data_IF_715989522036
#
_entry.id   IF_715989522036
#
_cell.length_a   1.000
_cell.length_b   1.000
_cell.length_c   1.000
_cell.angle_alpha   90.00
_cell.angle_beta   90.00
_cell.angle_gamma   90.00
#
_symmetry.space_group_name_H-M   'P 1'
#
loop_
_entity.id
_entity.type
_entity.pdbx_description
1 polymer ?
#
# COMPACT_ATOMS: atom_id res chain seq x y z
N UNK A 1 35.74 -16.66 -35.62
CA UNK A 1 35.05 -14.92 -35.75
C UNK A 1 34.49 -14.67 -34.59
N UNK A 2 34.55 -14.60 -33.49
CA UNK A 2 33.70 -14.72 -32.21
C UNK A 2 33.69 -13.33 -31.16
N UNK A 3 32.60 -11.98 -31.86
CA UNK A 3 31.68 -11.45 -30.85
C UNK A 3 33.06 -10.27 -30.56
N UNK A 4 33.34 -9.05 -31.01
CA UNK A 4 33.75 -8.15 -30.28
C UNK A 4 32.42 -7.95 -28.53
N UNK A 5 33.19 -7.37 -27.72
CA UNK A 5 32.40 -7.51 -26.24
C UNK A 5 32.47 -5.81 -26.28
N UNK A 6 30.98 -5.41 -25.81
CA UNK A 6 30.94 -3.91 -25.78
C UNK A 6 32.05 -3.74 -25.21
N UNK A 7 32.43 -1.92 -25.42
CA UNK A 7 33.31 -1.42 -24.93
C UNK A 7 32.82 -0.13 -23.85
N UNK A 8 33.12 -0.37 -22.91
CA UNK A 8 32.79 0.20 -21.35
C UNK A 8 32.93 1.97 -21.57
N UNK A 9 32.25 2.73 -21.16
CA UNK A 9 32.16 3.95 -21.60
C UNK A 9 33.36 5.04 -20.67
N UNK A 10 33.95 4.19 -20.31
CA UNK A 10 35.37 4.47 -19.67
C UNK A 10 36.94 4.68 -20.81
N UNK A 11 37.30 3.87 -21.31
CA UNK A 11 37.75 3.62 -22.35
C UNK A 11 38.28 4.67 -23.45
N UNK A 12 37.39 5.78 -23.90
CA UNK A 12 37.22 6.57 -25.01
C UNK A 12 38.03 7.56 -25.05
N UNK A 13 39.74 8.02 -24.16
CA UNK A 13 40.01 9.06 -24.28
C UNK A 13 41.65 8.66 -25.13
N UNK A 14 41.38 9.14 -26.30
CA UNK A 14 42.57 8.90 -27.48
C UNK A 14 43.38 9.69 -26.61
N UNK A 15 44.81 8.99 -26.88
CA UNK A 15 45.59 10.59 -26.94
C UNK A 15 46.89 9.25 -27.68
N UNK A 16 47.23 10.29 -28.75
CA UNK A 16 48.28 9.94 -29.87
C UNK A 16 49.99 9.65 -29.47
N UNK A 17 50.38 8.84 -29.87
CA UNK A 17 52.29 8.32 -29.99
C UNK A 17 52.64 7.39 -29.36
N UNK A 18 53.12 6.60 -30.71
CA UNK A 18 53.78 5.93 -30.98
C UNK A 18 54.19 4.35 -30.14
N UNK A 19 54.38 3.62 -30.88
CA UNK A 19 54.97 1.89 -31.30
C UNK A 19 55.92 1.37 -30.41
N UNK A 20 55.21 0.82 -28.90
CA UNK A 20 56.22 -0.48 -28.63
C UNK A 20 55.49 -2.21 -28.13
N UNK A 21 55.47 -2.70 -28.29
CA UNK A 21 54.61 -3.64 -28.81
C UNK A 21 54.77 -3.86 -26.71
N UNK A 22 53.41 -4.02 -25.80
CA UNK A 22 53.30 -4.53 -24.42
C UNK A 22 51.88 -5.55 -24.72
N UNK A 23 51.96 -6.40 -24.03
CA UNK A 23 50.83 -7.30 -23.96
C UNK A 23 49.74 -6.82 -23.60
N UNK A 24 48.58 -7.27 -24.09
CA UNK A 24 47.38 -6.85 -23.53
C UNK A 24 46.59 -6.86 -22.11
N UNK A 25 47.15 -6.32 -21.22
CA UNK A 25 47.16 -6.37 -19.34
C UNK A 25 45.12 -5.68 -19.70
N UNK A 26 44.84 -7.44 -19.34
CA UNK A 26 43.07 -7.43 -18.70
C UNK A 26 43.00 -6.56 -17.88
N UNK A 27 42.51 -5.71 -18.05
CA UNK A 27 41.70 -4.54 -17.09
C UNK A 27 40.25 -5.33 -16.18
N UNK A 28 40.42 -5.87 -15.04
CA UNK A 28 39.90 -5.93 -14.41
C UNK A 28 38.97 -4.82 -13.73
N UNK A 29 37.87 -4.03 -14.31
CA UNK A 29 37.42 -3.34 -13.45
C UNK A 29 36.31 -4.00 -12.18
N UNK A 30 36.69 -3.93 -11.04
CA UNK A 30 36.00 -4.22 -10.00
C UNK A 30 35.01 -3.55 -9.48
N UNK A 31 33.81 -4.03 -10.18
CA UNK A 31 32.23 -3.98 -10.14
C UNK A 31 32.56 -2.74 -8.55
N UNK A 32 32.58 -1.63 -8.47
CA UNK A 32 32.22 -0.94 -6.68
C UNK A 32 30.89 -1.58 -6.31
N UNK A 33 30.89 -2.41 -5.49
CA UNK A 33 29.84 -2.86 -4.42
C UNK A 33 28.88 -2.29 -4.38
N UNK A 34 27.75 -2.21 -4.79
CA UNK A 34 26.77 -1.87 -4.60
C UNK A 34 26.20 -1.87 -3.28
N UNK A 35 25.71 -0.44 -2.46
CA UNK A 35 25.32 -0.71 -0.68
C UNK A 35 24.39 -1.93 -0.88
N UNK A 36 24.40 -1.95 0.90
CA UNK A 36 23.19 -3.22 1.13
C UNK A 36 22.11 -2.60 0.48
N UNK A 37 21.69 -3.56 -0.57
CA UNK A 37 20.43 -3.68 -1.35
C UNK A 37 19.05 -3.92 0.10
N UNK A 38 18.86 -3.08 0.49
CA UNK A 38 17.45 -3.02 1.21
C UNK A 38 16.73 -4.24 0.58
N UNK A 39 16.26 -4.72 1.82
CA UNK A 39 15.19 -6.26 1.22
C UNK A 39 14.19 -5.47 0.68
N UNK A 40 14.60 -6.17 -0.83
CA UNK A 40 13.04 -5.71 -1.45
C UNK A 40 11.89 -6.39 -1.48
N UNK A 41 11.40 -6.23 -0.56
CA UNK A 41 10.13 -6.27 0.33
C UNK A 41 9.42 -5.54 -0.94
N UNK A 42 8.22 -6.16 -1.62
CA UNK A 42 7.14 -5.68 -2.31
C UNK A 42 6.11 -4.85 -1.03
N UNK A 43 6.31 -3.71 -1.85
CA UNK A 43 5.60 -2.85 -0.99
C UNK A 43 4.92 -2.22 -1.27
N UNK A 44 3.37 -3.32 -1.14
CA UNK A 44 2.24 -2.90 -1.98
C UNK A 44 1.16 -1.34 -1.11
N UNK A 45 1.84 -0.49 -2.15
CA UNK A 45 0.76 0.40 -1.58
C UNK A 45 -0.47 0.44 -1.96
N UNK A 46 -1.83 1.35 -0.61
CA UNK A 46 -3.33 1.22 -0.80
C UNK A 46 -2.94 2.00 -0.97
N UNK A 47 -4.40 2.82 -1.48
CA UNK A 47 -5.39 4.24 -1.29
C UNK A 47 -6.59 4.20 -0.65
N UNK A 48 -7.09 4.92 0.51
CA UNK A 48 -7.98 4.45 0.80
C UNK A 48 -8.54 5.83 1.22
N UNK A 49 -10.11 5.92 1.41
CA UNK A 49 -10.67 7.34 2.11
C UNK A 49 -10.34 7.80 3.45
N UNK A 50 -9.92 8.62 4.58
CA UNK A 50 -9.53 8.80 5.24
C UNK A 50 -10.86 8.26 6.28
N UNK A 51 -11.96 8.95 6.03
CA UNK A 51 -13.11 8.00 6.78
C UNK A 51 -13.42 6.64 6.94
N UNK A 52 -12.79 6.25 5.65
CA UNK A 52 -12.90 5.00 5.47
C UNK A 52 -11.97 4.56 6.60
N UNK A 53 -10.81 4.68 6.73
CA UNK A 53 -9.95 4.14 7.79
C UNK A 53 -10.39 4.39 9.14
N UNK A 54 -10.47 5.66 9.31
CA UNK A 54 -11.16 6.34 10.70
C UNK A 54 -12.15 5.08 11.27
N UNK A 55 -13.24 5.20 10.32
CA UNK A 55 -14.26 4.27 10.80
C UNK A 55 -14.62 3.00 11.03
N UNK A 56 -13.44 2.20 10.51
CA UNK A 56 -13.00 1.12 9.98
C UNK A 56 -12.75 0.51 11.66
N UNK A 57 -13.16 -1.09 11.97
CA UNK A 57 -12.82 -1.89 13.04
C UNK A 57 -11.78 -2.16 13.47
N UNK A 58 -10.98 -1.91 14.14
CA UNK A 58 -9.74 -2.64 14.27
C UNK A 58 -8.48 -1.45 13.76
N UNK A 59 -8.54 -0.51 13.08
CA UNK A 59 -7.37 0.56 12.40
C UNK A 59 -7.20 1.74 14.24
N UNK A 60 -6.69 1.93 14.19
CA UNK A 60 -5.94 3.13 14.92
C UNK A 60 -4.60 3.58 14.49
N UNK A 61 -4.48 5.01 15.22
CA UNK A 61 -3.36 5.78 14.52
C UNK A 61 -2.64 5.97 15.78
N UNK A 62 -1.49 5.34 16.05
CA UNK A 62 -0.50 6.01 17.20
C UNK A 62 0.72 6.64 16.62
N UNK A 63 0.79 7.34 17.42
CA UNK A 63 2.32 8.29 17.02
C UNK A 63 2.78 8.41 15.33
N UNK A 64 1.71 8.58 15.07
CA UNK A 64 1.50 9.10 13.15
C UNK A 64 1.68 7.90 12.32
N UNK A 65 1.65 6.79 12.77
CA UNK A 65 1.38 5.29 12.53
C UNK A 65 -0.33 4.78 12.28
N UNK A 66 -0.49 4.40 11.26
CA UNK A 66 -1.30 3.43 11.26
C UNK A 66 -1.18 2.05 11.58
N UNK A 67 -2.32 0.94 12.35
CA UNK A 67 -2.10 0.08 12.98
C UNK A 67 -3.26 -0.70 12.35
N UNK A 68 -3.48 -1.93 12.11
CA UNK A 68 -4.22 -3.15 11.80
C UNK A 68 -5.16 -2.71 10.40
N UNK A 69 -4.34 -1.69 9.88
CA UNK A 69 -5.07 -1.27 8.07
C UNK A 69 -5.22 -2.84 7.35
N UNK A 70 -4.30 -3.26 7.12
CA UNK A 70 -4.07 -4.53 6.25
C UNK A 70 -4.68 -5.88 6.76
N UNK A 71 -5.08 -5.81 8.27
CA UNK A 71 -5.70 -7.46 8.38
C UNK A 71 -7.67 -6.61 7.91
N UNK A 72 -7.52 -5.61 8.40
CA UNK A 72 -8.96 -4.80 7.95
C UNK A 72 -9.31 -4.57 6.33
N UNK A 73 -8.49 -4.84 5.60
CA UNK A 73 -8.71 -4.49 4.39
C UNK A 73 -8.84 -5.65 4.10
N UNK A 74 -7.79 -7.46 4.32
CA UNK A 74 -8.23 -8.32 4.09
C UNK A 74 -9.22 -9.15 4.79
N UNK A 75 -10.10 -8.42 5.83
CA UNK A 75 -11.19 -9.07 6.58
C UNK A 75 -12.21 -8.77 5.21
N UNK A 76 -12.36 -6.88 4.76
CA UNK A 76 -13.28 -6.49 4.00
C UNK A 76 -13.25 -6.85 2.64
N UNK A 77 -12.43 -8.24 2.30
CA UNK A 77 -12.77 -8.37 0.70
C UNK A 77 -13.36 -9.01 0.39
N UNK A 78 -14.09 -9.75 0.89
CA UNK A 78 -15.59 -10.12 0.62
C UNK A 78 -16.89 -9.62 1.64
N UNK A 79 -16.43 -8.51 2.55
CA UNK A 79 -17.80 -7.87 2.83
C UNK A 79 -18.81 -7.30 2.32
N UNK A 80 -19.66 -7.63 1.86
CA UNK A 80 -20.48 -6.59 1.28
C UNK A 80 -21.04 -5.36 2.01
N UNK A 81 -21.40 -4.25 1.21
CA UNK A 81 -22.03 -3.16 1.79
C UNK A 81 -23.85 -3.24 1.65
N UNK A 82 -24.14 -3.51 3.01
CA UNK A 82 -25.63 -3.98 2.43
C UNK A 82 -26.67 -2.78 2.51
N UNK A 83 -25.90 -1.83 1.38
CA UNK A 83 -26.75 -0.98 0.60
C UNK A 83 -25.88 -0.88 -1.00
N UNK A 84 -24.64 -0.82 -1.14
CA UNK A 84 -24.70 -0.56 -3.02
C UNK A 84 -24.60 -2.78 -2.99
N UNK A 85 -24.36 -3.46 -2.20
CA UNK A 85 -24.21 -4.74 -2.57
C UNK A 85 -22.84 -5.03 -2.95
N UNK A 86 -21.57 -4.19 -2.69
CA UNK A 86 -20.37 -4.25 -3.16
C UNK A 86 -19.44 -4.63 -2.41
N UNK A 87 -18.59 -5.16 -2.56
CA UNK A 87 -17.54 -6.06 -1.61
C UNK A 87 -16.39 -4.97 -1.04
N UNK A 88 -16.05 -4.71 -0.05
CA UNK A 88 -14.81 -3.49 0.43
C UNK A 88 -15.50 -2.89 1.68
N UNK A 89 -16.70 -3.20 1.99
CA UNK A 89 -17.32 -2.79 3.07
C UNK A 89 -16.92 -3.03 4.89
N UNK A 90 -16.36 -2.06 5.38
CA UNK A 90 -15.31 -2.06 6.84
C UNK A 90 -16.43 -1.17 7.86
N UNK A 91 -17.78 -0.86 7.99
CA UNK A 91 -17.95 -0.15 8.82
C UNK A 91 -19.59 -1.07 9.18
N UNK A 92 -19.17 -1.86 10.30
CA UNK A 92 -20.50 -2.63 10.60
C UNK A 92 -21.09 -1.14 11.72
N UNK A 93 -22.47 -2.12 11.82
CA UNK A 93 -23.12 -1.69 12.61
C UNK A 93 -23.15 -2.35 14.42
N UNK A 94 -22.91 -1.45 15.43
CA UNK A 94 -22.75 -1.46 16.58
C UNK A 94 -23.35 -2.79 17.67
N UNK A 95 -24.67 -2.64 16.85
CA UNK A 95 -25.67 -3.68 17.42
C UNK A 95 -25.11 -4.92 17.62
N UNK A 96 -25.02 -5.49 18.80
CA UNK A 96 -24.86 -7.27 19.13
C UNK A 96 -25.82 -7.81 18.05
N UNK A 97 -24.95 -9.05 16.97
CA UNK A 97 -25.45 -9.57 16.25
C UNK A 97 -25.87 -9.02 15.04
N UNK A 98 -25.79 -8.25 14.74
CA UNK A 98 -26.25 -7.48 13.66
C UNK A 98 -25.41 -7.52 12.34
N UNK A 99 -25.67 -7.61 11.28
CA UNK A 99 -24.47 -8.34 10.00
C UNK A 99 -24.20 -6.78 9.21
N UNK A 100 -25.10 -6.02 9.34
CA UNK A 100 -24.94 -4.69 8.68
C UNK A 100 -24.07 -4.32 8.69
N UNK A 101 -23.10 -4.34 7.52
CA UNK A 101 -22.13 -3.33 7.06
C UNK A 101 -22.03 -2.50 5.97
N UNK A 102 -21.47 -1.41 5.95
CA UNK A 102 -21.00 -0.37 5.10
C UNK A 102 -19.91 0.17 4.40
N UNK A 103 -20.10 0.34 3.51
CA UNK A 103 -19.10 1.85 3.16
C UNK A 103 -19.18 2.84 4.03
N UNK A 104 -18.09 3.49 4.02
CA UNK A 104 -18.59 4.70 5.02
C UNK A 104 -19.72 5.55 4.26
N UNK A 105 -18.93 6.34 3.10
CA UNK A 105 -20.06 7.00 2.46
C UNK A 105 -21.36 6.39 2.46
N UNK A 106 -21.93 5.19 2.04
CA UNK A 106 -22.86 4.08 1.76
C UNK A 106 -23.66 4.37 3.45
N UNK A 107 -22.92 4.42 3.92
CA UNK A 107 -23.26 4.84 5.49
C UNK A 107 -24.30 5.92 5.64
N UNK A 108 -23.33 7.07 5.41
CA UNK A 108 -23.69 8.53 5.39
C UNK A 108 -25.19 8.50 4.22
N UNK A 109 -25.00 7.57 3.45
CA UNK A 109 -26.14 7.95 2.45
C UNK A 109 -27.53 6.99 2.61
N UNK A 110 -27.69 5.97 3.09
CA UNK A 110 -28.53 4.90 4.06
C UNK A 110 -29.07 6.19 5.20
N UNK A 111 -28.38 6.80 5.73
CA UNK A 111 -29.28 7.37 6.32
C UNK A 111 -28.94 6.93 8.35
N UNK A 112 -27.72 5.65 8.41
CA UNK A 112 -26.97 5.42 9.39
C UNK A 112 -26.49 6.59 10.37
N UNK A 113 -26.63 6.11 11.68
CA UNK A 113 -25.97 7.37 12.67
C UNK A 113 -25.20 6.51 13.14
N UNK A 114 -23.80 7.93 12.94
CA UNK A 114 -22.85 7.83 13.25
C UNK A 114 -22.24 8.69 14.03
N UNK A 115 -21.61 8.33 15.49
CA UNK A 115 -21.13 8.76 16.49
C UNK A 115 -19.71 8.96 16.52
N UNK A 116 -19.62 9.97 16.43
CA UNK A 116 -17.93 10.02 16.23
C UNK A 116 -16.78 10.02 17.90
N UNK A 117 -17.92 10.87 18.79
CA UNK A 117 -17.13 10.04 20.13
C UNK A 117 -16.19 9.06 20.00
N UNK A 118 -17.39 7.98 19.67
CA UNK A 118 -16.80 6.48 19.88
C UNK A 118 -16.75 5.61 18.30
N UNK A 119 -16.30 6.29 17.51
CA UNK A 119 -16.64 5.71 15.94
C UNK A 119 -17.63 4.72 15.75
N UNK A 120 -18.97 4.94 15.89
CA UNK A 120 -19.75 3.63 16.18
C UNK A 120 -20.98 4.07 14.95
N UNK A 121 -21.33 2.78 14.45
CA UNK A 121 -22.16 3.24 13.38
C UNK A 121 -23.81 2.58 14.12
N UNK A 122 -24.64 2.60 13.97
CA UNK A 122 -25.99 2.41 13.95
C UNK A 122 -26.66 1.83 12.62
N UNK A 123 -27.19 0.90 12.40
CA UNK A 123 -27.99 1.07 10.78
C UNK A 123 -29.43 1.33 11.33
N UNK A 124 -30.03 2.02 10.08
CA UNK A 124 -31.32 2.20 10.30
C UNK A 124 -32.60 1.61 10.86
N UNK A 125 -32.30 -0.05 10.87
CA UNK A 125 -32.74 -0.41 11.63
C UNK A 125 -32.78 -0.25 13.38
N UNK A 126 -31.18 -0.19 13.82
CA UNK A 126 -30.63 0.15 15.14
C UNK A 126 -30.99 1.57 15.88
N UNK A 127 -30.78 2.29 14.45
CA UNK A 127 -31.14 3.94 14.99
C UNK A 127 -32.60 4.51 15.64
N UNK A 128 -31.72 4.92 16.82
CA UNK A 128 -32.98 5.01 18.30
C UNK A 128 -33.40 6.61 17.54
N UNK A 129 -34.82 6.51 17.21
CA UNK A 129 -35.23 7.98 16.56
C UNK A 129 -35.01 8.73 17.70
N UNK A 130 -34.82 10.73 17.31
CA UNK A 130 -34.50 11.18 18.29
C UNK A 130 -36.39 11.72 18.53
N UNK A 131 -35.90 11.62 20.17
CA UNK A 131 -37.26 11.85 21.05
C UNK A 131 -37.93 13.28 20.31
#
# INVERSE_FOLDING_TARGET
>A
MFRRLQSCYCCDERTEGEEAAEKPRRHECHKAESPPQEPAGDTQEHWLHEACAVWTAGVFLVAGKLYGLQEAVKAAADLKCSSCQQAGATVGCCQKGCPHTYHYACAVDTGCSLTEESFSLKCPKHKRQPL
#
